data_IF_030419560306
#
_entry.id   IF_030419560306
#
_cell.length_a   1.000
_cell.length_b   1.000
_cell.length_c   1.000
_cell.angle_alpha   90.00
_cell.angle_beta   90.00
_cell.angle_gamma   90.00
#
_symmetry.space_group_name_H-M   'P 1'
#
loop_
_entity.id
_entity.type
_entity.pdbx_description
1 polymer ?
#
# COMPACT_ATOMS: atom_id res chain seq x y z
N UNK A 1 42.48 -5.09 54.25
CA UNK A 1 42.43 -5.30 53.50
C UNK A 1 41.53 -5.01 52.47
N UNK A 2 41.34 -4.95 52.17
CA UNK A 2 40.41 -4.90 51.53
C UNK A 2 39.75 -4.87 50.54
N UNK A 3 39.63 -5.23 50.00
CA UNK A 3 39.03 -4.54 49.46
C UNK A 3 37.71 -4.54 48.97
N UNK A 4 37.39 -4.58 48.11
CA UNK A 4 36.72 -4.26 47.17
C UNK A 4 36.15 -4.54 46.36
N UNK A 5 35.94 -4.64 45.97
CA UNK A 5 35.38 -4.47 44.51
C UNK A 5 34.09 -4.33 44.09
N UNK A 6 33.76 -4.06 43.10
CA UNK A 6 33.13 -3.41 42.70
C UNK A 6 32.68 -3.80 42.01
N UNK A 7 31.98 -3.70 41.48
CA UNK A 7 31.21 -4.04 40.58
C UNK A 7 30.18 -3.67 39.91
N UNK A 8 30.02 -3.85 38.98
CA UNK A 8 29.52 -3.56 38.64
C UNK A 8 28.05 -3.58 37.41
N UNK A 9 27.79 -3.32 37.07
CA UNK A 9 26.94 -3.68 36.52
C UNK A 9 26.10 -3.43 35.22
N UNK A 10 25.71 -2.94 34.63
CA UNK A 10 25.60 -3.14 33.62
C UNK A 10 24.47 -2.97 33.24
N UNK A 11 23.68 -2.77 32.69
CA UNK A 11 23.43 -2.73 31.94
C UNK A 11 22.72 -2.66 31.35
N UNK A 12 22.26 -2.78 30.44
CA UNK A 12 22.27 -2.86 29.52
C UNK A 12 20.88 -2.12 28.98
N UNK A 13 20.53 -2.33 28.24
CA UNK A 13 19.79 -2.04 27.88
C UNK A 13 19.35 -2.28 26.73
N UNK A 14 18.84 -2.33 25.95
CA UNK A 14 17.89 -1.82 25.57
C UNK A 14 17.48 -1.95 24.74
N UNK A 15 17.05 -2.08 23.80
CA UNK A 15 16.91 -1.60 22.98
C UNK A 15 15.87 -1.55 22.49
N UNK A 16 14.66 -1.27 22.20
CA UNK A 16 14.24 -1.69 21.78
C UNK A 16 13.56 -0.94 20.59
N UNK A 17 13.73 -1.01 20.09
CA UNK A 17 12.62 -0.55 19.33
C UNK A 17 12.41 -0.17 19.05
N UNK A 18 11.40 0.14 18.31
CA UNK A 18 10.96 1.01 17.84
C UNK A 18 10.58 0.90 16.81
N UNK A 19 9.51 0.70 16.68
CA UNK A 19 8.91 0.98 16.18
C UNK A 19 8.13 1.73 15.87
N UNK A 20 7.80 2.02 15.28
CA UNK A 20 7.54 2.45 14.77
C UNK A 20 6.92 2.70 13.83
N UNK A 21 6.20 2.82 13.56
CA UNK A 21 5.69 3.38 12.61
C UNK A 21 5.65 2.63 11.67
N UNK A 22 6.39 2.34 11.67
CA UNK A 22 6.39 1.86 10.04
C UNK A 22 4.52 1.06 9.79
N UNK A 23 4.38 1.40 8.96
CA UNK A 23 2.99 0.76 7.89
C UNK A 23 3.62 -0.32 7.14
N UNK A 24 2.53 -0.63 6.94
CA UNK A 24 2.92 -1.57 5.27
C UNK A 24 3.33 -1.03 4.06
N UNK A 25 4.20 -1.64 3.46
CA UNK A 25 4.26 -1.04 2.16
C UNK A 25 3.25 -0.32 1.45
N UNK A 26 3.46 0.50 0.67
CA UNK A 26 2.60 1.34 -0.12
C UNK A 26 2.75 1.08 -1.77
N UNK A 27 1.99 0.07 -2.60
CA UNK A 27 1.93 0.33 -4.07
C UNK A 27 1.46 2.06 -4.90
N UNK A 28 2.54 2.52 -5.49
CA UNK A 28 2.03 3.34 -6.26
C UNK A 28 1.83 3.03 -7.80
N UNK A 29 0.15 3.30 -8.23
CA UNK A 29 -0.01 2.76 -9.51
C UNK A 29 -0.36 4.07 -10.08
N UNK A 30 -0.08 3.60 -11.44
CA UNK A 30 -0.38 5.01 -12.17
C UNK A 30 -1.15 4.23 -13.40
N UNK A 31 -2.41 5.00 -13.79
CA UNK A 31 -3.58 5.07 -14.48
C UNK A 31 -3.44 5.80 -15.71
N UNK A 32 -3.86 5.34 -16.94
CA UNK A 32 -3.72 5.93 -18.24
C UNK A 32 -3.60 7.39 -17.89
N UNK A 33 -2.74 8.03 -18.49
CA UNK A 33 -2.62 9.36 -18.84
C UNK A 33 -1.29 9.40 -17.72
N UNK A 34 -1.76 10.56 -16.45
CA UNK A 34 -0.50 11.15 -15.49
C UNK A 34 -1.50 11.01 -14.23
N UNK A 35 -2.26 10.15 -13.97
CA UNK A 35 -3.11 10.39 -12.18
C UNK A 35 -2.33 9.26 -11.75
N UNK A 36 -2.32 9.36 -10.64
CA UNK A 36 -1.61 8.24 -9.77
C UNK A 36 -2.36 8.28 -8.48
N UNK A 37 -2.60 6.69 -7.88
CA UNK A 37 -3.17 6.14 -6.90
C UNK A 37 -2.37 5.28 -5.66
N UNK A 38 -2.34 5.12 -4.84
CA UNK A 38 -2.13 4.41 -4.05
C UNK A 38 -2.49 3.93 -2.98
N UNK A 39 -2.56 2.07 -2.58
CA UNK A 39 -2.56 0.98 -1.92
C UNK A 39 -1.91 0.64 -1.19
N UNK A 40 -2.17 0.54 0.03
CA UNK A 40 -1.11 -0.35 1.28
C UNK A 40 -1.29 -1.74 0.86
N UNK A 41 -0.35 -2.32 0.87
CA UNK A 41 -0.09 -3.72 0.99
C UNK A 41 -0.08 -4.69 1.99
N UNK A 42 -1.15 -4.96 2.16
CA UNK A 42 -1.50 -5.99 4.05
C UNK A 42 -0.90 -6.81 4.32
N UNK A 43 -0.12 -7.68 3.36
CA UNK A 43 0.48 -8.81 3.16
C UNK A 43 1.68 -9.10 2.76
N UNK A 44 2.41 -9.80 3.08
CA UNK A 44 3.77 -10.29 2.19
C UNK A 44 3.60 -10.56 0.79
N UNK A 45 2.49 -11.41 0.23
CA UNK A 45 1.70 -11.59 -0.63
C UNK A 45 1.65 -11.02 -1.91
N UNK A 46 0.89 -10.05 -1.31
CA UNK A 46 0.27 -8.85 -2.15
C UNK A 46 1.75 -7.71 -2.20
N UNK A 47 2.66 -7.65 -1.40
CA UNK A 47 4.28 -7.15 -1.56
C UNK A 47 5.33 -8.31 -2.75
N UNK A 48 4.55 -9.21 -2.44
CA UNK A 48 5.72 -9.84 -3.71
C UNK A 48 5.17 -9.79 -4.37
N UNK A 49 3.57 -9.65 -4.96
CA UNK A 49 2.73 -9.49 -6.38
C UNK A 49 3.25 -8.26 -6.68
N UNK A 50 3.01 -6.46 -5.64
CA UNK A 50 3.01 -5.93 -6.50
C UNK A 50 4.77 -5.56 -7.36
N UNK A 51 5.77 -6.49 -6.62
CA UNK A 51 7.22 -6.33 -6.72
C UNK A 51 7.14 -6.64 -8.06
N UNK A 52 6.90 -8.19 -8.79
CA UNK A 52 6.67 -8.90 -9.13
C UNK A 52 5.87 -8.10 -10.57
N UNK A 53 5.02 -7.26 -10.74
CA UNK A 53 4.50 -6.05 -11.28
C UNK A 53 5.41 -5.05 -12.06
N UNK A 54 5.93 -5.23 -10.56
CA UNK A 54 7.31 -3.25 -10.90
C UNK A 54 8.47 -4.36 -11.75
N UNK A 55 8.66 -5.32 -11.05
CA UNK A 55 10.22 -5.57 -12.40
C UNK A 55 9.05 -6.26 -13.76
N UNK A 56 7.96 -6.04 -14.27
CA UNK A 56 7.63 -6.58 -15.39
C UNK A 56 7.09 -7.86 -15.78
N UNK A 57 7.32 -8.78 -14.77
CA UNK A 57 6.44 -9.81 -14.84
C UNK A 57 5.25 -10.40 -15.18
N UNK A 58 4.61 -11.26 -15.99
CA UNK A 58 3.58 -11.61 -16.35
C UNK A 58 2.59 -12.09 -15.14
N UNK A 59 1.77 -11.46 -14.35
CA UNK A 59 1.41 -11.30 -13.49
C UNK A 59 0.35 -10.67 -13.67
N UNK A 60 -0.95 -11.42 -12.70
CA UNK A 60 -2.36 -10.46 -12.55
C UNK A 60 -2.21 -9.18 -12.71
N UNK A 61 -2.89 -8.26 -13.23
CA UNK A 61 -1.97 -6.82 -13.24
C UNK A 61 -3.10 -5.79 -12.59
N UNK A 62 -4.21 -6.17 -12.39
CA UNK A 62 -5.10 -5.19 -12.46
C UNK A 62 -6.05 -5.10 -11.28
N UNK A 63 -5.39 -4.15 -10.20
CA UNK A 63 -5.66 -4.17 -8.72
C UNK A 63 -7.03 -3.69 -8.63
N UNK A 64 -7.66 -4.61 -7.64
CA UNK A 64 -9.31 -4.52 -7.35
C UNK A 64 -9.44 -4.30 -5.96
N UNK A 65 -10.62 -3.89 -5.70
CA UNK A 65 -10.72 -3.47 -4.05
C UNK A 65 -11.46 -2.47 -4.01
N UNK A 66 -12.09 -2.61 -2.44
CA UNK A 66 -13.38 -1.53 -2.11
C UNK A 66 -13.09 -0.81 -1.98
N UNK A 67 -13.60 1.07 -2.56
CA UNK A 67 -13.54 1.85 -2.23
C UNK A 67 -14.19 2.17 -0.96
N UNK A 68 -13.13 3.50 0.07
CA UNK A 68 -13.04 3.94 1.23
C UNK A 68 -13.44 5.61 1.42
N UNK A 69 -14.69 6.09 1.10
CA UNK A 69 -14.93 7.80 0.66
C UNK A 69 -14.52 8.19 1.74
N UNK A 70 -14.08 9.46 1.70
CA UNK A 70 -14.05 10.49 2.69
C UNK A 70 -12.92 10.52 3.87
N UNK A 71 -12.39 9.29 3.22
CA UNK A 71 -11.13 8.78 4.18
C UNK A 71 -10.02 8.63 2.98
N UNK A 72 -8.74 9.80 2.99
CA UNK A 72 -7.52 9.44 2.25
C UNK A 72 -6.89 8.58 2.50
N UNK A 73 -6.81 8.10 3.84
CA UNK A 73 -5.66 6.92 3.79
C UNK A 73 -4.26 7.57 4.21
N UNK A 74 -4.09 6.63 2.79
CA UNK A 74 -2.53 6.51 2.36
C UNK A 74 -2.34 7.58 1.01
N UNK A 75 -3.80 7.39 0.05
CA UNK A 75 -3.98 7.78 -0.79
C UNK A 75 -4.17 9.51 -0.87
N UNK A 76 -3.96 10.21 0.07
CA UNK A 76 -3.85 11.99 -0.32
C UNK A 76 -3.06 12.25 -1.45
N UNK A 77 -3.33 12.86 -2.19
CA UNK A 77 -4.90 13.96 -2.03
C UNK A 77 -5.87 13.64 -2.20
N UNK A 78 -6.25 12.16 -2.39
CA UNK A 78 -7.61 11.87 -2.89
C UNK A 78 -8.41 11.71 -1.79
N UNK A 79 -9.35 12.10 -1.82
CA UNK A 79 -10.33 11.91 -0.96
C UNK A 79 -10.78 10.67 0.04
N UNK A 80 -10.02 9.58 -0.69
CA UNK A 80 -10.72 8.18 -0.62
C UNK A 80 -9.92 7.14 -1.31
N UNK A 81 -9.75 6.36 -0.69
CA UNK A 81 -8.42 4.91 -0.28
C UNK A 81 -9.52 3.37 -0.73
N UNK A 82 -8.48 2.83 -1.22
CA UNK A 82 -8.78 1.50 -1.06
C UNK A 82 -8.47 0.32 0.28
N UNK A 83 -9.81 0.25 0.37
CA UNK A 83 -9.43 -0.52 1.56
C UNK A 83 -8.56 -1.47 1.70
N UNK A 84 -6.88 -1.81 2.23
CA UNK A 84 -6.28 -2.88 2.16
C UNK A 84 -6.51 -4.01 2.36
N UNK A 85 -7.11 -4.53 3.12
CA UNK A 85 -8.13 -5.95 3.43
C UNK A 85 -8.56 -6.56 2.15
N UNK A 86 -9.49 -5.39 0.90
CA UNK A 86 -10.12 -6.28 0.27
C UNK A 86 -9.40 -6.50 -0.99
N UNK A 87 -7.53 -5.89 -0.66
CA UNK A 87 -7.17 -5.46 -2.65
C UNK A 87 -6.69 -7.34 -2.95
N UNK A 88 -6.82 -7.38 -3.99
CA UNK A 88 -6.33 -8.60 -4.82
C UNK A 88 -6.68 -7.96 -6.44
N UNK A 89 -5.24 -8.91 -7.21
CA UNK A 89 -4.97 -8.38 -8.44
C UNK A 89 -5.56 -9.39 -9.54
N UNK A 90 -6.19 -9.07 -10.03
CA UNK A 90 -7.04 -9.81 -11.61
C UNK A 90 -6.58 -9.33 -12.84
N UNK A 91 -6.79 -11.07 -13.93
CA UNK A 91 -6.32 -10.78 -14.74
C UNK A 91 -7.22 -9.81 -15.92
N UNK A 92 -8.65 -10.25 -15.48
CA UNK A 92 -9.89 -9.69 -16.09
C UNK A 92 -10.77 -9.12 -15.32
N UNK A 93 -11.82 -8.27 -15.03
CA UNK A 93 -13.05 -7.58 -14.19
C UNK A 93 -13.87 -6.76 -15.41
N UNK A 94 -15.17 -6.96 -14.53
CA UNK A 94 -16.30 -5.75 -15.40
C UNK A 94 -15.46 -4.58 -15.58
N UNK A 95 -16.53 -3.91 -16.41
CA UNK A 95 -16.25 -2.21 -17.16
C UNK A 95 -16.41 -1.54 -16.13
N UNK A 96 -17.44 -1.49 -15.21
CA UNK A 96 -18.43 -0.89 -14.32
C UNK A 96 -17.68 -0.13 -12.86
N UNK A 97 -16.10 -0.63 -12.95
CA UNK A 97 -15.19 -0.61 -11.85
C UNK A 97 -14.25 0.23 -12.29
N UNK A 98 -13.83 0.31 -13.79
CA UNK A 98 -12.50 1.11 -14.10
C UNK A 98 -12.72 2.49 -14.54
N UNK A 99 -11.72 3.01 -14.84
CA UNK A 99 -12.34 4.82 -14.41
C UNK A 99 -10.35 5.34 -13.98
N UNK A 100 -10.58 6.48 -14.47
CA UNK A 100 -9.12 6.94 -13.77
C UNK A 100 -9.40 7.57 -12.34
N UNK A 101 -8.37 7.48 -11.88
CA UNK A 101 -8.84 7.92 -10.21
C UNK A 101 -9.75 9.26 -9.70
N UNK A 102 -9.50 10.55 -10.75
CA UNK A 102 -10.45 11.51 -10.66
C UNK A 102 -11.49 10.63 -10.91
N UNK A 103 -11.93 10.01 -11.92
CA UNK A 103 -13.72 9.52 -11.99
C UNK A 103 -14.07 8.70 -10.09
N UNK A 104 -13.31 8.16 -9.54
CA UNK A 104 -13.43 7.88 -8.52
C UNK A 104 -13.97 9.31 -7.49
N UNK A 105 -13.09 10.41 -7.82
CA UNK A 105 -13.01 11.35 -6.54
C UNK A 105 -14.58 12.55 -7.26
N UNK A 106 -14.72 12.37 -8.27
CA UNK A 106 -15.79 13.18 -8.62
C UNK A 106 -17.01 12.13 -8.74
N UNK A 107 -17.27 11.19 -8.41
CA UNK A 107 -18.29 10.35 -8.46
C UNK A 107 -18.60 9.64 -9.79
N UNK A 108 -18.19 9.48 -10.81
CA UNK A 108 -18.46 8.94 -11.94
C UNK A 108 -18.16 7.76 -11.97
N UNK A 109 -17.31 7.53 -11.51
CA UNK A 109 -17.41 5.84 -11.01
C UNK A 109 -17.95 5.31 -9.71
N UNK A 110 -19.09 4.94 -9.34
CA UNK A 110 -20.25 4.89 -8.43
C UNK A 110 -20.07 3.51 -7.86
N UNK A 111 -19.29 2.94 -8.79
CA UNK A 111 -18.86 1.16 -7.91
C UNK A 111 -18.26 1.01 -6.49
N UNK A 112 -19.16 0.01 -5.71
CA UNK A 112 -18.28 0.10 -4.47
C UNK A 112 -16.57 -0.36 -4.41
N UNK A 113 -16.04 -1.19 -5.80
CA UNK A 113 -15.08 -1.56 -6.00
C UNK A 113 -14.26 -0.29 -7.14
N UNK A 114 -13.26 -0.71 -7.47
CA UNK A 114 -12.58 0.35 -8.13
C UNK A 114 -11.53 -0.44 -9.17
N UNK A 115 -11.20 -0.70 -10.22
CA UNK A 115 -10.59 -1.87 -10.49
C UNK A 115 -9.99 -0.78 -12.06
N UNK A 116 -8.53 -0.48 -11.83
CA UNK A 116 -8.35 0.61 -12.99
C UNK A 116 -7.57 -0.81 -13.98
N UNK A 117 -8.44 -0.84 -15.23
CA UNK A 117 -7.73 -1.74 -16.50
C UNK A 117 -6.45 -1.26 -16.61
N UNK A 118 -6.42 -0.35 -16.65
CA UNK A 118 -5.04 0.39 -17.20
C UNK A 118 -3.39 0.59 -16.27
N UNK A 119 -3.90 0.21 -15.35
CA UNK A 119 -2.74 0.56 -13.88
C UNK A 119 -1.95 0.01 -13.93
N UNK A 120 -0.59 0.13 -13.51
CA UNK A 120 0.56 -0.32 -13.61
C UNK A 120 0.62 0.17 -12.28
N UNK A 121 2.32 -0.67 -11.60
CA UNK A 121 2.74 -0.34 -10.35
C UNK A 121 3.89 0.64 -11.05
N UNK A 122 4.66 1.79 -10.41
CA UNK A 122 5.38 2.25 -10.70
C UNK A 122 6.82 2.75 -9.80
N UNK A 123 5.63 2.39 -8.96
CA UNK A 123 6.72 2.62 -7.03
C UNK A 123 6.31 1.59 -6.55
N UNK A 124 7.28 1.04 -5.22
CA UNK A 124 6.75 0.54 -3.71
C UNK A 124 7.11 1.31 -2.57
N UNK A 125 6.44 1.95 -1.87
CA UNK A 125 7.06 2.78 -0.77
C UNK A 125 7.33 1.87 0.02
N UNK A 126 8.29 2.06 0.75
CA UNK A 126 8.42 0.34 2.15
C UNK A 126 8.15 0.97 3.08
N UNK A 127 8.80 2.38 3.34
CA UNK A 127 8.42 3.15 5.01
C UNK A 127 7.70 4.24 4.39
N UNK A 128 7.09 4.84 5.37
CA UNK A 128 6.45 6.24 5.23
C UNK A 128 6.88 7.12 5.65
#
# INVERSE_FOLDING_TARGET
>A
MKRLLLVLPLLALMGCAPTSSAHDPIAVFQVAGDETYKIELATPELVQHAEDLLAGKDVAAIPLGTVVRDDPGVNAPWSWHIDPSTLEFADVTIEVCDGLPSYVEDETVTSEQYCPWSAKVIDILYEG
#
